data_IF_919807237541
#
_entry.id   IF_919807237541
#
_cell.length_a   1.000
_cell.length_b   1.000
_cell.length_c   1.000
_cell.angle_alpha   90.00
_cell.angle_beta   90.00
_cell.angle_gamma   90.00
#
_symmetry.space_group_name_H-M   'P 1'
#
loop_
_entity.id
_entity.type
_entity.pdbx_description
1 polymer ?
#
# COMPACT_ATOMS: atom_id res chain seq x y z
N UNK A 1 -8.32 -0.28 13.05
CA UNK A 1 -9.28 -0.14 12.44
C UNK A 1 -10.15 1.36 11.83
N UNK A 2 -10.78 2.26 12.67
CA UNK A 2 -11.33 3.17 12.78
C UNK A 2 -10.60 3.97 12.42
N UNK A 3 -9.52 4.45 12.87
CA UNK A 3 -8.05 5.33 13.07
C UNK A 3 -7.76 5.35 11.60
N UNK A 4 -7.53 4.12 11.06
CA UNK A 4 -7.18 3.46 9.70
C UNK A 4 -8.39 4.17 8.34
N UNK A 5 -9.57 4.21 8.57
CA UNK A 5 -10.19 4.65 8.04
C UNK A 5 -11.17 6.23 8.04
N UNK A 6 -10.31 7.05 8.95
CA UNK A 6 -10.55 8.43 9.18
C UNK A 6 -9.83 9.32 8.28
N UNK A 7 -8.92 9.04 7.92
CA UNK A 7 -7.51 8.96 7.49
C UNK A 7 -6.78 8.37 5.95
N UNK A 8 -7.17 9.20 4.76
CA UNK A 8 -6.62 8.10 3.80
C UNK A 8 -5.50 7.89 3.63
N UNK A 9 -4.69 7.20 4.17
CA UNK A 9 -3.23 6.86 4.53
C UNK A 9 -3.04 5.74 3.29
N UNK A 10 -1.96 5.88 2.68
CA UNK A 10 -1.70 5.83 1.44
C UNK A 10 -0.69 4.28 1.68
N UNK A 11 0.55 5.02 2.60
CA UNK A 11 1.63 3.70 2.61
C UNK A 11 1.85 3.93 4.13
N UNK A 12 1.83 2.65 4.83
CA UNK A 12 2.03 2.77 6.56
C UNK A 12 3.56 1.50 6.41
N UNK A 13 3.75 1.25 7.78
CA UNK A 13 4.59 0.45 8.40
C UNK A 13 4.33 0.01 9.56
N UNK A 14 3.73 -1.14 10.40
CA UNK A 14 4.18 -1.44 11.24
C UNK A 14 5.38 -1.88 11.80
N UNK A 15 5.87 -1.66 13.14
CA UNK A 15 7.98 -1.70 13.57
C UNK A 15 7.39 -2.90 15.20
N UNK A 16 8.51 -3.78 14.67
CA UNK A 16 8.36 -5.14 15.23
C UNK A 16 9.59 -5.33 15.82
N UNK A 17 9.32 -6.43 16.79
CA UNK A 17 11.22 -6.95 17.05
C UNK A 17 10.71 -8.46 17.47
N UNK A 18 12.47 -9.03 17.36
CA UNK A 18 12.38 -10.27 17.34
C UNK A 18 13.16 -10.79 15.98
N UNK A 19 13.22 -10.44 14.94
CA UNK A 19 13.76 -10.47 13.84
C UNK A 19 14.48 -9.16 12.88
N UNK A 20 15.58 -9.49 12.26
CA UNK A 20 15.65 -8.23 11.16
C UNK A 20 15.39 -8.45 9.95
N UNK A 21 14.44 -8.24 9.27
CA UNK A 21 14.07 -8.22 8.00
C UNK A 21 12.62 -7.48 7.61
N UNK A 22 12.41 -7.14 6.58
CA UNK A 22 10.82 -6.40 5.96
C UNK A 22 9.85 -7.45 5.56
N UNK A 23 9.05 -7.66 6.21
CA UNK A 23 7.69 -8.50 5.84
C UNK A 23 6.98 -8.00 5.27
N UNK A 24 6.27 -8.37 3.89
CA UNK A 24 5.61 -7.46 3.16
C UNK A 24 4.14 -9.16 2.77
N UNK A 25 3.19 -8.38 2.68
CA UNK A 25 1.89 -8.89 2.56
C UNK A 25 1.70 -10.32 1.23
N UNK A 26 1.14 -11.24 1.63
CA UNK A 26 0.17 -11.70 2.51
C UNK A 26 0.84 -12.41 3.41
N UNK A 27 0.82 -12.18 4.71
CA UNK A 27 0.94 -12.64 5.90
C UNK A 27 0.05 -14.29 6.10
N UNK A 28 -0.80 -14.20 5.63
CA UNK A 28 -1.10 -15.61 5.41
C UNK A 28 -1.90 -16.11 4.03
N UNK A 29 -2.18 -17.46 3.31
CA UNK A 29 -2.62 -17.81 2.15
C UNK A 29 -4.11 -18.63 2.45
N UNK A 30 -4.93 -19.05 0.95
CA UNK A 30 -6.02 -19.47 1.10
C UNK A 30 -5.38 -21.26 1.63
N UNK A 31 -4.63 -22.07 1.37
CA UNK A 31 -3.70 -23.00 1.70
C UNK A 31 -3.16 -22.95 3.41
N UNK A 32 -3.79 -24.23 3.68
CA UNK A 32 -2.59 -23.60 5.01
C UNK A 32 -1.45 -24.27 4.82
N UNK A 33 -0.14 -23.86 5.41
CA UNK A 33 1.22 -24.32 5.40
C UNK A 33 2.39 -23.08 4.71
N UNK A 34 3.19 -22.76 4.91
CA UNK A 34 4.66 -22.06 4.83
C UNK A 34 4.63 -22.28 2.90
N UNK A 35 3.92 -21.20 2.83
CA UNK A 35 4.60 -20.51 1.31
C UNK A 35 4.27 -19.23 0.66
N UNK A 36 4.80 -18.93 -0.19
CA UNK A 36 4.59 -17.34 -1.04
C UNK A 36 2.61 -17.72 -1.12
N UNK A 37 2.51 -16.71 -0.59
CA UNK A 37 1.37 -15.91 -0.62
C UNK A 37 1.20 -14.81 -1.24
N UNK A 38 1.10 -14.15 -2.72
CA UNK A 38 1.00 -13.08 -3.81
C UNK A 38 -0.38 -11.88 -3.28
N UNK A 39 0.11 -11.00 -3.21
CA UNK A 39 -0.71 -9.97 -3.39
C UNK A 39 -0.61 -9.56 -5.11
N UNK A 40 -1.93 -9.20 -5.17
CA UNK A 40 -2.26 -8.57 -6.98
C UNK A 40 -1.34 -7.19 -7.09
N UNK A 41 -0.58 -6.91 -5.89
CA UNK A 41 0.31 -6.07 -6.32
C UNK A 41 1.98 -6.27 -5.75
N UNK A 42 1.90 -7.67 -5.31
CA UNK A 42 3.10 -7.94 -5.06
C UNK A 42 4.63 -7.70 -5.63
N UNK A 43 4.62 -7.23 -6.92
CA UNK A 43 5.86 -6.79 -7.51
C UNK A 43 6.34 -5.26 -6.71
N UNK A 44 5.43 -4.52 -6.33
CA UNK A 44 4.96 -3.21 -6.13
C UNK A 44 5.33 -3.47 -4.23
N UNK A 45 4.97 -4.30 -3.53
CA UNK A 45 5.63 -4.91 -2.17
C UNK A 45 6.65 -5.17 -1.98
N UNK A 46 7.41 -5.92 -2.78
CA UNK A 46 8.50 -6.45 -3.11
C UNK A 46 9.53 -5.39 -3.23
N UNK A 47 9.28 -3.94 -4.12
CA UNK A 47 10.29 -2.94 -4.12
C UNK A 47 10.20 -2.36 -2.88
N UNK A 48 9.30 -1.81 -2.23
CA UNK A 48 8.99 -1.16 -0.98
C UNK A 48 9.96 -2.02 0.04
N UNK A 49 9.52 -3.34 0.27
CA UNK A 49 10.33 -4.09 1.32
C UNK A 49 11.61 -3.84 0.96
N UNK A 50 11.84 -3.88 0.40
CA UNK A 50 13.47 -3.78 -0.64
C UNK A 50 14.06 -2.38 -0.43
N UNK A 51 13.37 -1.11 -0.40
CA UNK A 51 13.58 -0.30 -0.80
C UNK A 51 14.49 0.07 1.44
N UNK A 52 13.46 0.09 2.23
CA UNK A 52 14.01 -0.10 3.50
C UNK A 52 14.98 -0.77 3.66
N UNK A 53 14.75 -2.25 3.66
CA UNK A 53 15.78 -2.50 3.56
C UNK A 53 17.57 -2.68 3.15
N UNK A 54 17.76 -1.89 1.92
CA UNK A 54 18.62 -0.95 1.50
C UNK A 54 18.81 -0.11 1.99
N UNK A 55 18.03 0.78 2.19
CA UNK A 55 18.68 1.74 3.27
C UNK A 55 18.84 1.79 4.20
N UNK A 56 18.40 0.25 5.13
CA UNK A 56 19.20 0.19 6.56
C UNK A 56 20.74 0.25 6.34
N UNK A 57 21.37 0.30 7.23
CA UNK A 57 22.94 -0.10 7.40
C UNK A 57 23.45 -1.68 6.93
N UNK A 58 22.90 -2.41 7.44
CA UNK A 58 23.19 -3.93 7.26
C UNK A 58 21.74 -4.89 6.69
N UNK A 59 20.60 -4.45 6.47
CA UNK A 59 19.96 -5.43 6.47
C UNK A 59 19.41 -6.10 5.46
N UNK A 60 20.12 -5.34 4.55
CA UNK A 60 20.13 -6.38 3.14
C UNK A 60 21.43 -7.38 3.05
N UNK A 61 22.37 -7.13 3.86
CA UNK A 61 23.48 -7.90 3.09
C UNK A 61 23.79 -9.09 3.41
N UNK A 62 24.38 -10.32 3.20
CA UNK A 62 24.30 -11.59 3.18
C UNK A 62 24.84 -11.59 5.10
N UNK A 63 24.60 -12.93 5.39
CA UNK A 63 25.05 -13.20 7.00
C UNK A 63 24.06 -13.16 8.22
N UNK A 64 24.40 -13.80 9.23
CA UNK A 64 23.28 -13.90 10.60
C UNK A 64 23.33 -12.41 10.86
N UNK A 65 21.66 -12.29 10.83
CA UNK A 65 21.12 -10.97 11.10
C UNK A 65 20.56 -10.94 12.78
N UNK A 66 19.75 -12.18 12.83
CA UNK A 66 19.72 -12.99 14.54
C UNK A 66 20.26 -14.04 14.68
N UNK A 67 20.69 -14.66 15.77
CA UNK A 67 21.43 -15.66 16.86
C UNK A 67 21.15 -16.93 16.02
N UNK A 68 22.39 -17.27 15.50
CA UNK A 68 23.04 -18.77 15.30
C UNK A 68 22.34 -19.96 14.02
N UNK A 69 21.37 -18.86 13.50
CA UNK A 69 21.16 -20.03 11.67
C UNK A 69 21.08 -19.29 10.63
N UNK A 70 22.07 -20.00 10.15
CA UNK A 70 23.02 -20.01 8.61
C UNK A 70 22.04 -20.56 7.77
N UNK A 71 20.70 -20.99 7.93
CA UNK A 71 19.74 -22.05 7.22
C UNK A 71 19.07 -21.57 5.97
N UNK A 72 18.36 -20.34 6.73
CA UNK A 72 17.09 -20.02 5.84
C UNK A 72 17.09 -18.14 5.97
N UNK A 73 18.06 -17.60 5.84
CA UNK A 73 18.31 -15.81 5.77
C UNK A 73 17.20 -15.54 4.54
N UNK A 74 15.84 -14.80 5.16
CA UNK A 74 15.38 -14.30 3.77
C UNK A 74 16.76 -13.55 2.57
N UNK A 75 16.22 -13.75 1.68
CA UNK A 75 17.39 -13.13 0.90
C UNK A 75 17.21 -11.71 0.36
N UNK A 76 18.13 -11.07 0.51
CA UNK A 76 18.27 -9.30 0.57
C UNK A 76 17.50 -8.64 1.76
N UNK A 77 16.82 -9.24 2.41
CA UNK A 77 16.14 -8.78 3.82
C UNK A 77 14.56 -8.58 3.93
N UNK A 78 14.27 -8.97 2.75
CA UNK A 78 12.60 -9.05 2.75
C UNK A 78 12.29 -10.34 2.65
N UNK A 79 10.93 -10.73 3.00
CA UNK A 79 10.47 -12.00 2.89
C UNK A 79 8.87 -11.59 2.83
N UNK A 80 8.28 -12.93 2.54
CA UNK A 80 6.75 -12.75 2.13
C UNK A 80 6.02 -13.18 3.16
N UNK A 81 5.14 -12.42 4.38
CA UNK A 81 4.86 -13.48 5.50
C UNK A 81 4.25 -14.62 5.58
N UNK A 82 3.42 -15.30 4.65
CA UNK A 82 2.86 -16.47 4.66
C UNK A 82 4.10 -17.31 4.16
N UNK A 83 5.22 -16.76 3.42
CA UNK A 83 6.55 -17.57 2.93
C UNK A 83 7.57 -17.87 4.45
N UNK A 84 7.37 -16.59 5.18
CA UNK A 84 8.20 -16.54 6.64
C UNK A 84 7.48 -17.74 7.67
N UNK A 85 6.23 -17.16 8.14
CA UNK A 85 5.55 -18.30 8.88
C UNK A 85 3.90 -17.27 8.60
N UNK A 86 3.15 -18.32 8.40
CA UNK A 86 1.80 -17.71 8.33
C UNK A 86 0.86 -17.50 9.65
N UNK A 87 0.36 -15.80 9.21
CA UNK A 87 0.05 -15.03 10.26
C UNK A 87 -1.39 -14.56 9.94
N UNK A 88 -2.31 -15.15 10.65
CA UNK A 88 -4.12 -15.20 10.12
C UNK A 88 -4.82 -14.06 11.13
N UNK A 89 -5.10 -13.03 10.70
CA UNK A 89 -6.01 -11.60 11.55
C UNK A 89 -4.46 -10.24 11.74
N UNK A 90 -3.76 -10.83 10.57
CA UNK A 90 -2.80 -9.69 11.07
C UNK A 90 -3.06 -7.60 10.49
N UNK A 91 -2.77 -7.08 11.37
CA UNK A 91 -2.54 -5.81 10.80
C UNK A 91 -2.53 -5.10 9.18
N UNK A 92 -1.08 -5.84 8.74
CA UNK A 92 -1.01 -5.66 7.30
C UNK A 92 -1.82 -6.15 6.37
N UNK A 93 -2.44 -7.17 6.38
CA UNK A 93 -2.65 -7.82 5.04
C UNK A 93 -4.69 -6.94 6.01
N UNK A 94 -4.99 -6.80 6.99
CA UNK A 94 -6.06 -6.28 6.91
C UNK A 94 -6.00 -4.59 6.50
N UNK A 95 -5.26 -3.77 6.32
CA UNK A 95 -4.59 -2.43 5.43
C UNK A 95 -5.16 -2.41 4.19
N UNK A 96 -4.35 -3.59 3.28
CA UNK A 96 -4.60 -4.09 2.25
C UNK A 96 -5.67 -3.94 1.63
N UNK A 97 -6.08 -5.36 2.64
CA UNK A 97 -8.03 -5.87 2.17
C UNK A 97 -8.88 -5.03 2.12
N UNK A 98 -8.44 -3.63 3.53
CA UNK A 98 -9.89 -3.25 4.01
C UNK A 98 -9.84 -1.27 3.48
N UNK A 99 -8.47 -1.13 3.35
CA UNK A 99 -8.23 0.51 3.21
C UNK A 99 -7.81 0.52 2.27
N UNK A 100 -7.31 1.71 1.58
CA UNK A 100 -6.33 2.26 0.37
C UNK A 100 -5.06 2.08 0.69
N UNK A 101 -4.50 1.75 2.15
CA UNK A 101 -3.31 1.42 2.53
C UNK A 101 -2.77 0.34 2.59
N UNK A 102 -1.35 0.58 1.92
CA UNK A 102 -0.09 -0.44 1.58
C UNK A 102 0.40 -0.58 2.81
N UNK A 103 0.80 -1.54 3.44
CA UNK A 103 1.06 -1.70 5.01
C UNK A 103 2.38 -2.82 4.56
N UNK A 104 3.67 -2.75 5.06
CA UNK A 104 4.75 -3.47 5.80
C UNK A 104 4.78 -4.05 7.02
N UNK A 105 5.07 -4.81 7.23
CA UNK A 105 5.67 -5.27 8.72
C UNK A 105 7.51 -5.14 8.91
N UNK A 106 7.81 -4.16 9.66
CA UNK A 106 9.28 -3.91 9.84
C UNK A 106 9.76 -4.75 11.16
N UNK A 107 10.46 -6.11 10.84
CA UNK A 107 11.39 -6.39 11.85
C UNK A 107 12.69 -5.32 12.39
N UNK A 108 12.69 -4.60 13.50
CA UNK A 108 13.63 -3.40 13.22
C UNK A 108 14.98 -4.26 14.15
N UNK A 109 14.71 -5.38 15.25
CA UNK A 109 15.91 -6.20 16.18
C UNK A 109 15.71 -7.13 16.34
N UNK A 110 16.84 -8.14 16.43
CA UNK A 110 16.09 -9.05 17.41
C UNK A 110 15.95 -9.73 18.57
N UNK A 111 16.52 -8.57 19.45
CA UNK A 111 16.55 -8.58 20.88
C UNK A 111 15.21 -7.49 21.03
N UNK A 112 14.09 -8.14 21.04
CA UNK A 112 12.46 -7.25 21.53
C UNK A 112 12.37 -6.42 22.50
N UNK A 113 13.32 -6.84 23.54
CA UNK A 113 13.23 -5.85 24.70
C UNK A 113 15.36 -4.91 24.69
N UNK A 114 15.33 -4.25 23.69
CA UNK A 114 17.04 -3.35 23.57
C UNK A 114 16.98 -2.94 24.81
N UNK A 115 18.19 -2.74 25.35
CA UNK A 115 18.64 -2.06 26.57
C UNK A 115 18.90 -0.60 25.69
N UNK A 116 19.34 0.01 26.90
CA UNK A 116 18.81 2.24 26.80
C UNK A 116 19.94 2.70 25.89
N UNK A 117 21.12 1.72 25.58
CA UNK A 117 22.52 1.98 25.73
C UNK A 117 22.17 1.44 24.40
N UNK A 118 21.66 0.64 23.45
CA UNK A 118 21.87 0.37 22.33
C UNK A 118 20.75 0.95 21.17
N UNK A 119 20.06 1.79 22.10
CA UNK A 119 18.64 2.76 21.22
C UNK A 119 19.74 3.66 20.12
N UNK A 120 20.90 4.40 21.03
CA UNK A 120 21.51 5.37 19.46
C UNK A 120 21.77 4.65 18.40
N UNK A 121 22.42 3.71 18.71
CA UNK A 121 22.51 2.67 17.40
C UNK A 121 21.22 2.06 16.25
N UNK A 122 20.47 1.75 17.29
CA UNK A 122 18.95 1.15 16.34
C UNK A 122 18.59 2.57 15.96
N UNK A 123 18.88 3.23 16.38
CA UNK A 123 18.18 5.11 15.70
C UNK A 123 18.96 5.09 14.63
N UNK A 124 20.51 5.20 14.77
CA UNK A 124 21.49 5.06 13.15
C UNK A 124 21.09 4.32 12.19
N UNK A 125 21.07 3.21 12.30
CA UNK A 125 20.62 1.96 11.53
C UNK A 125 19.50 2.28 10.94
N UNK A 126 18.36 2.33 11.55
CA UNK A 126 16.79 2.71 10.92
C UNK A 126 16.34 4.07 10.17
N UNK A 127 17.20 4.72 10.94
CA UNK A 127 16.71 6.48 10.21
C UNK A 127 16.20 7.16 9.18
N UNK A 128 17.68 6.37 8.03
CA UNK A 128 17.45 6.72 6.96
C UNK A 128 16.72 5.34 5.80
N UNK A 129 16.64 4.00 6.90
CA UNK A 129 15.60 3.62 5.63
C UNK A 129 14.00 3.72 6.12
N UNK A 130 13.75 4.65 6.97
CA UNK A 130 12.75 5.24 7.70
C UNK A 130 12.40 6.70 6.75
N UNK A 131 13.13 7.61 6.59
CA UNK A 131 13.03 8.33 5.61
C UNK A 131 13.18 7.95 4.22
N UNK A 132 13.49 6.38 3.59
CA UNK A 132 13.53 6.14 2.24
C UNK A 132 11.80 5.54 1.98
N UNK A 133 11.53 4.76 3.26
CA UNK A 133 10.14 4.57 3.38
C UNK A 133 9.17 5.27 2.96
N UNK A 134 8.85 6.10 3.77
CA UNK A 134 8.44 7.50 4.03
C UNK A 134 8.07 8.51 2.49
N UNK A 135 9.46 8.69 1.83
CA UNK A 135 9.59 9.04 0.47
C UNK A 135 8.90 8.70 -0.67
N UNK A 136 8.66 6.75 -0.43
CA UNK A 136 8.30 5.80 -1.45
C UNK A 136 6.49 6.41 -1.88
N UNK A 137 6.28 6.91 -0.54
CA UNK A 137 4.38 7.22 -0.71
C UNK A 137 4.50 8.50 -1.64
N UNK A 138 5.68 9.45 -2.39
CA UNK A 138 5.40 9.85 -3.42
C UNK A 138 5.53 9.00 -4.60
N UNK A 139 6.12 8.17 -4.83
CA UNK A 139 6.20 7.05 -5.71
C UNK A 139 4.73 6.58 -6.48
N UNK A 140 3.77 7.31 -6.51
CA UNK A 140 2.07 7.20 -7.28
C UNK A 140 2.00 8.09 -8.28
N UNK A 141 0.52 7.26 -8.86
CA UNK A 141 -0.47 7.96 -9.76
C UNK A 141 -1.38 8.59 -8.51
N UNK A 142 -1.47 9.81 -8.86
CA UNK A 142 -2.21 10.80 -7.67
C UNK A 142 -3.06 11.59 -8.72
N UNK A 143 -4.36 12.07 -8.55
CA UNK A 143 -5.06 13.45 -9.07
C UNK A 143 -6.58 13.50 -8.58
N UNK A 144 -7.06 13.84 -9.09
CA UNK A 144 -8.40 14.44 -8.55
C UNK A 144 -9.50 13.86 -9.88
N UNK A 145 -10.22 12.89 -9.66
CA UNK A 145 -11.33 12.52 -10.15
C UNK A 145 -12.73 13.70 -10.04
N UNK A 146 -13.05 14.36 -11.06
CA UNK A 146 -14.13 15.05 -11.10
C UNK A 146 -15.23 15.09 -11.71
N UNK A 147 -16.34 15.72 -11.38
CA UNK A 147 -17.47 15.94 -11.91
C UNK A 147 -17.62 15.90 -13.37
N UNK A 148 -17.98 16.19 -14.65
CA UNK A 148 -17.83 16.75 -15.69
C UNK A 148 -18.77 18.29 -15.86
N UNK A 149 -19.91 17.91 -14.90
CA UNK A 149 -20.82 19.36 -15.12
C UNK A 149 -20.59 20.03 -14.00
N UNK A 150 -19.88 20.14 -12.35
CA UNK A 150 -20.19 20.61 -11.77
C UNK A 150 -18.76 21.02 -11.30
N UNK A 151 -17.65 20.08 -11.82
CA UNK A 151 -16.10 20.23 -11.33
C UNK A 151 -15.77 20.27 -10.01
N UNK A 152 -16.84 19.26 -9.22
CA UNK A 152 -16.58 18.96 -8.29
C UNK A 152 -16.06 17.43 -8.10
N UNK A 153 -14.86 17.52 -6.86
CA UNK A 153 -14.64 15.77 -6.74
C UNK A 153 -15.43 14.59 -6.56
N UNK A 154 -15.22 13.68 -7.19
CA UNK A 154 -16.22 12.38 -6.87
C UNK A 154 -15.97 11.04 -6.22
N UNK A 155 -16.19 11.58 -4.83
CA UNK A 155 -16.08 10.66 -3.76
C UNK A 155 -15.87 9.09 -4.54
N UNK A 156 -15.62 8.51 -3.63
CA UNK A 156 -15.71 6.41 -3.49
C UNK A 156 -15.47 6.30 -5.34
N UNK A 157 -14.74 6.94 -5.85
CA UNK A 157 -14.21 6.58 -7.56
C UNK A 157 -13.63 5.61 -7.38
N UNK A 158 -13.44 4.48 -8.14
CA UNK A 158 -12.74 3.25 -8.12
C UNK A 158 -11.42 3.70 -9.06
N UNK A 159 -10.28 3.05 -9.05
CA UNK A 159 -9.01 3.24 -9.86
C UNK A 159 -8.61 2.35 -10.16
N UNK A 160 -8.61 1.27 -10.71
CA UNK A 160 -7.79 -0.21 -10.95
C UNK A 160 -6.45 0.36 -12.17
N UNK A 161 -5.72 -0.28 -12.06
CA UNK A 161 -4.72 -0.39 -13.33
C UNK A 161 -4.35 -2.14 -13.66
N UNK A 162 -4.68 -1.88 -15.33
CA UNK A 162 -4.50 -3.33 -15.85
C UNK A 162 -5.92 -4.40 -15.49
N UNK A 163 -6.95 -4.07 -14.97
CA UNK A 163 -7.93 -4.40 -14.14
C UNK A 163 -7.00 -5.78 -13.09
N UNK A 164 -6.00 -5.04 -12.86
CA UNK A 164 -5.05 -5.64 -11.58
C UNK A 164 -4.96 -5.59 -10.42
N UNK A 165 -4.67 -6.03 -9.40
CA UNK A 165 -3.91 -5.38 -8.30
C UNK A 165 -5.53 -4.70 -6.89
N UNK A 166 -4.97 -4.12 -6.56
CA UNK A 166 -6.25 -3.23 -5.96
C UNK A 166 -6.30 -2.55 -6.20
N UNK A 167 -7.95 -2.45 -5.96
CA UNK A 167 -8.59 -1.03 -6.40
C UNK A 167 -8.59 -0.13 -5.02
N UNK A 168 -8.23 1.49 -5.75
CA UNK A 168 -7.83 2.47 -4.75
C UNK A 168 -9.16 3.54 -5.27
N UNK A 169 -9.66 3.66 -4.00
CA UNK A 169 -10.47 4.96 -3.99
C UNK A 169 -10.40 6.42 -3.74
N UNK A 170 -10.73 6.81 -4.86
CA UNK A 170 -10.49 8.60 -4.29
C UNK A 170 -11.41 9.01 -2.78
N UNK A 171 -11.03 9.76 -2.30
CA UNK A 171 -10.96 10.69 -0.97
C UNK A 171 -12.48 11.28 -1.23
N UNK A 172 -12.66 12.43 -0.23
CA UNK A 172 -13.70 13.44 -0.27
C UNK A 172 -14.26 14.62 -1.02
N UNK A 173 -12.74 14.70 -1.86
CA UNK A 173 -12.45 16.33 -2.42
C UNK A 173 -12.05 15.39 -4.11
N UNK A 174 -12.25 14.00 -4.14
CA UNK A 174 -12.27 13.07 -5.24
C UNK A 174 -10.53 12.76 -5.44
N UNK A 175 -9.56 13.48 -4.46
CA UNK A 175 -8.25 13.25 -4.51
C UNK A 175 -7.79 11.54 -4.39
N UNK A 176 -6.91 10.76 -5.42
CA UNK A 176 -6.57 9.53 -5.25
C UNK A 176 -5.10 9.54 -5.27
N UNK A 177 -4.28 8.29 -4.71
CA UNK A 177 -3.04 8.07 -4.47
C UNK A 177 -3.16 6.55 -4.99
N UNK A 178 -2.77 6.01 -6.01
CA UNK A 178 -2.06 4.80 -6.90
C UNK A 178 -0.69 4.55 -6.25
N UNK A 179 -0.28 3.94 -5.58
CA UNK A 179 1.21 3.40 -5.60
C UNK A 179 1.55 2.64 -6.74
N UNK A 180 2.46 3.35 -7.41
CA UNK A 180 2.82 1.73 -8.93
C UNK A 180 4.21 2.04 -9.07
N UNK A 181 4.31 0.69 -9.34
CA UNK A 181 6.01 0.70 -10.29
C UNK A 181 6.24 1.56 -11.43
N UNK A 182 7.49 1.91 -11.84
CA UNK A 182 7.24 2.42 -13.35
C UNK A 182 6.85 1.15 -14.31
N UNK A 183 6.48 1.93 -15.25
CA UNK A 183 5.25 1.13 -16.29
C UNK A 183 4.36 1.65 -16.92
N UNK A 184 3.66 1.15 -17.81
CA UNK A 184 2.76 1.43 -18.68
C UNK A 184 2.12 0.67 -18.26
N UNK A 185 0.66 1.14 -17.84
CA UNK A 185 -0.70 1.23 -17.76
C UNK A 185 -1.83 1.57 -18.29
N UNK A 186 -3.43 0.69 -18.07
CA UNK A 186 -4.12 1.26 -18.69
C UNK A 186 -4.97 1.30 -17.38
N UNK A 187 -5.20 2.19 -16.84
CA UNK A 187 -5.77 2.78 -15.69
C UNK A 187 -7.13 3.34 -15.89
N UNK A 188 -7.85 2.53 -15.32
CA UNK A 188 -9.67 2.47 -15.36
C UNK A 188 -10.09 3.47 -14.00
N UNK A 189 -11.12 4.43 -14.38
CA UNK A 189 -11.48 5.39 -13.57
C UNK A 189 -12.69 5.00 -13.25
N UNK A 190 -14.05 4.57 -12.58
CA UNK A 190 -14.99 4.12 -12.32
C UNK A 190 -16.15 4.48 -11.27
N UNK A 191 -17.09 4.37 -11.19
CA UNK A 191 -17.71 4.99 -10.24
C UNK A 191 -19.70 4.55 -10.48
N UNK A 192 -20.06 4.36 -9.60
CA UNK A 192 -21.49 3.67 -10.17
C UNK A 192 -22.43 4.68 -11.07
N UNK A 193 -22.09 6.05 -10.03
CA UNK A 193 -22.86 7.06 -11.20
C UNK A 193 -22.30 7.94 -12.47
N UNK A 194 -21.02 7.23 -12.77
CA UNK A 194 -20.59 7.83 -13.91
C UNK A 194 -20.40 6.50 -15.11
N UNK A 195 -19.84 7.24 -16.61
CA UNK A 195 -19.69 6.30 -17.50
C UNK A 195 -18.18 5.88 -17.23
N UNK A 196 -17.48 4.84 -17.27
CA UNK A 196 -16.29 4.55 -16.95
C UNK A 196 -15.23 5.08 -17.93
N UNK A 197 -13.85 5.72 -17.16
CA UNK A 197 -13.33 6.12 -18.00
C UNK A 197 -11.82 5.53 -18.11
N UNK A 198 -11.09 5.10 -19.65
CA UNK A 198 -9.64 4.31 -19.37
C UNK A 198 -8.81 5.04 -20.24
N UNK A 199 -7.53 5.54 -19.35
CA UNK A 199 -6.51 6.09 -19.90
C UNK A 199 -5.35 5.40 -20.03
N UNK A 200 -4.29 5.09 -20.98
CA UNK A 200 -3.23 5.13 -20.85
C UNK A 200 -1.74 5.93 -20.27
N UNK A 201 -1.49 5.45 -18.86
CA UNK A 201 -0.55 6.27 -18.15
C UNK A 201 0.72 5.68 -18.59
N UNK A 202 2.19 6.07 -18.49
CA UNK A 202 3.38 5.89 -18.44
C UNK A 202 4.53 6.34 -17.07
N UNK A 203 4.73 5.70 -16.44
CA UNK A 203 5.43 5.98 -15.22
C UNK A 203 6.80 5.58 -15.67
N UNK A 204 7.59 6.40 -15.54
CA UNK A 204 9.24 6.00 -15.68
C UNK A 204 10.18 6.00 -14.71
N UNK A 205 10.77 5.59 -14.45
CA UNK A 205 12.43 5.81 -13.25
C UNK A 205 12.35 7.16 -13.36
N UNK A 206 13.00 7.82 -14.04
CA UNK A 206 13.27 9.08 -14.15
C UNK A 206 12.12 10.31 -13.14
N UNK A 207 11.02 10.00 -13.45
CA UNK A 207 9.25 10.12 -13.44
C UNK A 207 8.88 9.41 -12.42
N UNK A 208 8.86 8.99 -11.57
CA UNK A 208 7.97 7.77 -10.39
C UNK A 208 7.07 7.64 -10.41
N UNK A 209 6.80 9.24 -10.35
CA UNK A 209 5.35 9.74 -10.22
C UNK A 209 3.87 10.33 -11.28
N UNK A 210 3.05 10.35 -11.57
CA UNK A 210 2.63 11.21 -11.70
C UNK A 210 1.24 11.61 -11.28
N UNK A 211 1.06 13.05 -11.94
CA UNK A 211 0.01 13.45 -11.63
C UNK A 211 -1.40 13.97 -12.39
N UNK A 212 -2.23 13.32 -12.47
CA UNK A 212 -3.85 12.85 -13.23
C UNK A 212 -4.86 12.94 -12.91
N UNK A 213 -5.31 14.30 -13.28
CA UNK A 213 -6.77 14.91 -13.16
C UNK A 213 -7.59 13.99 -14.28
N UNK A 214 -8.76 13.68 -14.13
CA UNK A 214 -9.71 13.21 -14.77
C UNK A 214 -11.37 13.32 -14.76
N UNK A 215 -11.91 13.60 -15.66
CA UNK A 215 -13.25 13.93 -15.88
C UNK A 215 -14.30 12.71 -16.04
N UNK A 216 -15.16 12.31 -14.98
CA UNK A 216 -16.24 11.62 -15.59
C UNK A 216 -17.59 12.18 -15.77
N UNK A 217 -18.57 11.45 -16.87
CA UNK A 217 -19.73 11.84 -16.80
C UNK A 217 -20.82 11.04 -16.23
N UNK A 218 -21.56 12.01 -15.84
CA UNK A 218 -22.57 10.95 -15.22
C UNK A 218 -23.67 9.67 -16.42
N UNK A 219 -23.69 8.70 -15.85
CA UNK A 219 -24.57 8.01 -16.73
C UNK A 219 -25.86 8.87 -17.31
N UNK A 220 -26.91 8.22 -18.11
CA UNK A 220 -27.74 8.42 -18.47
C UNK A 220 -28.95 8.00 -17.71
N UNK A 221 -29.29 8.51 -17.00
CA UNK A 221 -30.83 7.90 -16.38
C UNK A 221 -30.18 8.47 -14.51
N UNK A 222 -28.92 8.38 -14.15
CA UNK A 222 -28.58 8.72 -12.74
C UNK A 222 -28.77 10.30 -12.38
N UNK A 223 -29.67 10.52 -13.29
CA UNK A 223 -30.20 11.84 -12.60
C UNK A 223 -31.54 12.04 -11.72
N UNK A 224 -31.56 12.61 -10.66
CA UNK A 224 -32.38 13.46 -9.64
C UNK A 224 -33.03 12.04 -8.30
N UNK A 225 -33.34 10.89 -9.04
CA UNK A 225 -33.98 10.50 -7.85
C UNK A 225 -32.98 9.51 -6.67
N UNK A 226 -32.36 9.53 -6.43
CA UNK A 226 -31.04 8.95 -5.60
C UNK A 226 -30.89 9.37 -4.59
N UNK A 227 -30.88 10.65 -5.03
CA UNK A 227 -30.26 11.56 -3.55
C UNK A 227 -31.36 11.97 -2.40
N UNK A 228 -32.82 11.92 -3.24
CA UNK A 228 -33.63 11.86 -2.33
C UNK A 228 -33.83 10.73 -1.46
N UNK A 229 -33.72 9.78 -2.25
CA UNK A 229 -33.77 8.10 -1.18
C UNK A 229 -32.62 7.98 -0.03
N UNK A 230 -31.55 8.36 -0.40
CA UNK A 230 -30.46 8.79 0.49
C UNK A 230 -30.72 8.91 1.79
N UNK A 231 -31.49 10.44 1.51
CA UNK A 231 -31.61 11.33 2.94
C UNK A 231 -32.59 11.16 3.89
N UNK A 232 -33.64 9.82 3.12
CA UNK A 232 -34.77 9.45 3.75
C UNK A 232 -34.45 7.77 4.46
N UNK A 233 -32.93 7.82 4.36
CA UNK A 233 -32.52 5.99 4.85
C UNK A 233 -31.83 6.65 6.34
N UNK A 234 -31.06 7.87 6.61
CA UNK A 234 -30.61 8.38 7.44
C UNK A 234 -31.33 9.08 8.44
N UNK A 235 -32.69 8.78 8.54
CA UNK A 235 -33.56 9.63 9.23
C UNK A 235 -34.32 8.50 9.98
N UNK A 236 -34.19 7.12 10.22
CA UNK A 236 -34.85 6.25 11.01
C UNK A 236 -33.68 4.95 11.74
#
# INVERSE_FOLDING_TARGET
MRWTRSIPFVLSANLHDGSLLVNYPYDDGFTPGTQISKTGDHELFVRLAFSYARAHSFMWKKGPRCLNDYGDEPKLGITNGAEWYPVAGGMQDWNYANTNCFELTIEMNCQKFSFAKDLPKLWDDHKFALFELISQVHNSLSGFVLDAETGQGIENATISINEEGKLVKSYIYGDYWRLINPGTYHVKYDHILYEPLTITITITNQSPNAFKNVVLRRSIGASTNEWTRKRNKCQK
#
